data_IF_372471068355
#
_entry.id   IF_372471068355
#
_cell.length_a   1.000
_cell.length_b   1.000
_cell.length_c   1.000
_cell.angle_alpha   90.00
_cell.angle_beta   90.00
_cell.angle_gamma   90.00
#
_symmetry.space_group_name_H-M   'P 1'
#
loop_
_entity.id
_entity.type
_entity.pdbx_description
1 polymer ?
#
# COMPACT_ATOMS: atom_id res chain seq x y z
N UNK A 1 18.96 -21.99 24.15
CA UNK A 1 17.53 -21.93 23.37
C UNK A 1 17.46 -22.80 21.93
N UNK A 2 16.83 -24.07 21.69
CA UNK A 2 17.29 -24.57 20.23
C UNK A 2 16.33 -23.90 19.27
N UNK A 3 17.79 -23.09 18.42
CA UNK A 3 17.26 -22.76 17.04
C UNK A 3 16.76 -23.36 15.85
N UNK A 4 15.60 -23.22 16.35
CA UNK A 4 15.04 -23.87 15.05
C UNK A 4 15.45 -23.79 13.74
N UNK A 5 15.38 -24.53 12.91
CA UNK A 5 15.88 -24.71 11.45
C UNK A 5 14.23 -25.23 10.57
N UNK A 6 14.35 -24.15 9.50
CA UNK A 6 13.98 -24.97 8.51
C UNK A 6 14.32 -25.73 7.76
N UNK A 7 13.73 -26.94 7.01
CA UNK A 7 14.08 -27.85 6.14
C UNK A 7 13.29 -28.32 5.20
N UNK A 8 13.72 -27.25 4.19
CA UNK A 8 12.85 -27.70 3.13
C UNK A 8 12.74 -28.56 2.26
N UNK A 9 12.29 -30.00 2.08
CA UNK A 9 12.29 -30.81 1.44
C UNK A 9 11.88 -30.93 -0.17
N UNK A 10 12.34 -30.08 -1.15
CA UNK A 10 11.13 -30.25 -2.81
C UNK A 10 11.24 -31.44 -3.16
N UNK A 11 10.34 -31.52 -3.81
CA UNK A 11 9.59 -32.87 -4.32
C UNK A 11 10.02 -33.08 -5.70
N UNK A 12 10.56 -32.37 -6.32
CA UNK A 12 11.26 -32.33 -7.79
C UNK A 12 12.31 -30.93 -7.89
N UNK A 13 13.36 -30.69 -8.65
CA UNK A 13 13.88 -29.35 -8.75
C UNK A 13 13.47 -28.34 -9.00
N UNK A 14 13.73 -27.46 -8.81
CA UNK A 14 13.40 -26.18 -8.74
C UNK A 14 13.35 -25.35 -10.08
N UNK A 15 12.87 -24.84 -10.62
CA UNK A 15 12.91 -24.09 -11.44
C UNK A 15 14.00 -22.37 -11.68
N UNK A 16 14.04 -22.17 -12.62
CA UNK A 16 14.95 -20.80 -12.25
C UNK A 16 14.08 -19.83 -11.76
N UNK A 17 12.72 -19.97 -12.51
CA UNK A 17 11.89 -18.80 -11.83
C UNK A 17 11.15 -18.90 -10.33
N UNK A 18 11.52 -20.09 -10.24
CA UNK A 18 11.03 -20.60 -8.27
C UNK A 18 12.30 -20.22 -7.28
N UNK A 19 13.27 -20.26 -8.10
CA UNK A 19 15.08 -19.58 -7.10
C UNK A 19 14.50 -18.32 -6.64
N UNK A 20 13.90 -17.93 -6.84
CA UNK A 20 13.76 -16.27 -6.83
C UNK A 20 12.84 -15.99 -5.63
N UNK A 21 11.60 -16.94 -6.02
CA UNK A 21 10.83 -17.20 -5.14
C UNK A 21 10.80 -18.13 -3.87
N UNK A 22 11.66 -18.85 -3.81
CA UNK A 22 12.12 -19.45 -2.50
C UNK A 22 13.19 -18.40 -1.65
N UNK A 23 14.21 -17.59 -2.65
CA UNK A 23 15.00 -16.52 -1.91
C UNK A 23 13.81 -15.96 -1.24
N UNK A 24 13.28 -15.18 -1.57
CA UNK A 24 11.82 -14.54 -0.73
C UNK A 24 11.31 -15.00 0.09
N UNK A 25 10.87 -16.27 0.10
CA UNK A 25 10.62 -17.00 1.09
C UNK A 25 11.09 -17.25 2.40
N UNK A 26 12.32 -17.84 2.11
CA UNK A 26 13.27 -17.62 3.21
C UNK A 26 13.95 -16.70 3.80
N UNK A 27 14.01 -15.47 3.05
CA UNK A 27 14.16 -14.19 3.94
C UNK A 27 12.99 -13.79 4.73
N UNK A 28 11.94 -14.59 4.30
CA UNK A 28 10.78 -14.10 5.32
C UNK A 28 10.39 -15.17 6.01
N UNK A 29 11.17 -16.11 6.67
CA UNK A 29 10.85 -17.02 7.45
C UNK A 29 12.44 -16.74 8.40
N UNK A 30 13.33 -16.22 7.91
CA UNK A 30 14.30 -15.63 8.68
C UNK A 30 14.03 -15.35 9.78
N UNK A 31 13.27 -14.61 10.68
CA UNK A 31 12.51 -13.86 11.56
C UNK A 31 11.12 -14.79 12.34
N UNK A 32 10.68 -15.85 12.00
CA UNK A 32 9.71 -16.30 12.02
C UNK A 32 10.04 -17.17 13.61
N UNK A 33 8.89 -17.16 14.39
CA UNK A 33 9.27 -17.86 15.87
C UNK A 33 7.60 -18.63 15.66
N UNK A 34 7.89 -19.74 15.32
CA UNK A 34 6.39 -20.36 16.03
C UNK A 34 5.99 -21.12 16.90
N UNK A 35 4.97 -20.93 17.55
CA UNK A 35 4.44 -20.50 19.00
C UNK A 35 3.44 -21.63 18.72
N UNK A 36 2.53 -22.12 19.73
CA UNK A 36 1.64 -23.30 20.01
C UNK A 36 0.35 -22.66 19.98
N UNK A 37 0.53 -20.89 19.69
CA UNK A 37 -1.05 -20.50 19.81
C UNK A 37 -1.69 -20.78 18.49
N UNK A 38 -2.92 -20.54 18.34
CA UNK A 38 -3.61 -20.79 17.07
C UNK A 38 -3.36 -19.61 16.16
N UNK A 39 -3.29 -20.28 14.96
CA UNK A 39 -3.22 -19.24 13.74
C UNK A 39 -4.33 -18.15 13.80
N UNK A 40 -3.98 -16.99 13.48
CA UNK A 40 -4.68 -15.56 12.96
C UNK A 40 -4.01 -14.70 12.21
N UNK A 41 -5.12 -14.13 11.12
CA UNK A 41 -5.06 -13.05 10.65
C UNK A 41 -4.18 -11.89 10.86
N UNK A 42 -2.60 -11.83 10.51
CA UNK A 42 -2.29 -10.19 10.50
C UNK A 42 -2.19 -9.36 8.91
N UNK A 43 -2.71 -8.23 9.39
CA UNK A 43 -2.30 -7.36 8.46
C UNK A 43 -0.44 -6.89 8.68
N UNK A 44 -0.22 -6.85 7.03
CA UNK A 44 1.23 -6.76 7.47
C UNK A 44 1.25 -5.19 7.50
N UNK A 45 1.07 -4.36 6.87
CA UNK A 45 1.22 -2.73 6.73
C UNK A 45 0.48 -2.55 8.33
N UNK A 46 0.75 -3.05 9.21
CA UNK A 46 0.22 -2.46 11.00
C UNK A 46 0.84 -3.65 11.76
N UNK A 47 2.14 -2.84 12.37
CA UNK A 47 2.70 -3.21 13.54
C UNK A 47 2.43 -4.25 14.48
N UNK A 48 0.95 -3.87 14.95
CA UNK A 48 0.17 -4.40 15.72
C UNK A 48 -0.72 -5.47 14.92
N UNK A 49 -0.97 -5.65 13.64
CA UNK A 49 -1.28 -6.36 12.94
C UNK A 49 -2.42 -6.43 12.55
N UNK A 50 -2.96 -5.25 13.02
CA UNK A 50 -4.59 -4.80 12.81
C UNK A 50 -5.05 -4.37 11.02
N UNK A 51 -5.88 -4.60 10.82
CA UNK A 51 -6.15 -4.38 9.10
C UNK A 51 -6.82 -2.77 9.94
N UNK A 52 -6.92 -1.47 8.61
CA UNK A 52 -7.64 -0.53 9.06
C UNK A 52 -7.66 0.02 7.52
N UNK A 53 -8.70 0.49 7.03
CA UNK A 53 -9.20 1.26 5.68
C UNK A 53 -7.87 2.26 5.32
N UNK A 54 -7.35 2.53 6.42
CA UNK A 54 -5.76 3.93 6.28
C UNK A 54 -5.27 3.28 6.06
N UNK A 55 -4.35 2.19 6.52
CA UNK A 55 -3.17 1.47 6.58
C UNK A 55 -3.07 0.83 5.14
N UNK A 56 -4.03 0.43 4.52
CA UNK A 56 -4.40 -0.75 3.03
C UNK A 56 -4.46 0.63 2.49
N UNK A 57 -4.72 1.97 2.32
CA UNK A 57 -5.11 3.05 1.40
C UNK A 57 -3.97 3.52 1.48
N UNK A 58 -3.12 3.54 2.27
CA UNK A 58 -1.91 4.36 2.44
C UNK A 58 -0.64 3.27 1.87
N UNK A 59 -0.61 1.86 2.27
CA UNK A 59 0.42 1.21 1.87
C UNK A 59 -0.14 1.16 -0.13
N UNK A 60 -1.45 1.29 -0.66
CA UNK A 60 -1.93 0.96 -1.89
C UNK A 60 -1.35 2.38 -2.76
N UNK A 61 -1.26 3.39 -2.18
CA UNK A 61 -1.13 4.67 -2.59
C UNK A 61 0.56 5.13 -2.55
N UNK A 62 1.69 4.28 -2.02
CA UNK A 62 2.95 4.03 -2.38
C UNK A 62 3.41 3.17 -3.34
N UNK A 63 2.25 2.20 -3.36
CA UNK A 63 2.84 1.25 -4.77
C UNK A 63 1.82 1.39 -6.38
N UNK A 64 0.95 1.90 -6.37
CA UNK A 64 0.10 2.49 -7.39
C UNK A 64 0.03 3.83 -7.77
N UNK A 65 0.38 4.54 -6.83
CA UNK A 65 -0.15 5.74 -7.08
C UNK A 65 1.50 6.67 -7.62
N UNK A 66 2.49 6.95 -8.53
CA UNK A 66 2.79 7.73 -9.11
C UNK A 66 1.83 9.46 -8.67
N UNK A 67 1.77 9.49 -7.75
CA UNK A 67 0.79 10.87 -7.54
C UNK A 67 1.64 11.80 -8.27
N UNK A 68 0.63 12.93 -8.68
CA UNK A 68 0.95 14.19 -9.14
C UNK A 68 2.49 14.36 -7.74
N UNK A 69 3.15 15.24 -8.38
CA UNK A 69 4.23 15.65 -7.56
C UNK A 69 3.83 17.51 -6.91
N UNK A 70 2.62 16.79 -5.92
CA UNK A 70 1.82 18.18 -5.13
C UNK A 70 3.07 18.68 -4.66
N UNK A 71 2.52 19.98 -4.87
CA UNK A 71 3.46 20.99 -4.02
C UNK A 71 3.10 21.45 -2.59
N UNK A 72 3.75 22.42 -2.32
CA UNK A 72 3.94 22.13 -0.50
C UNK A 72 2.40 23.21 -0.34
N UNK A 73 2.48 24.08 -1.33
CA UNK A 73 1.07 24.64 -1.30
C UNK A 73 -0.38 23.69 -1.83
N UNK A 74 -0.24 22.78 -2.24
CA UNK A 74 -1.15 22.16 -3.12
C UNK A 74 -1.53 21.16 -1.94
N UNK A 75 -0.55 20.66 -0.78
CA UNK A 75 -1.01 20.08 0.15
C UNK A 75 -1.58 20.58 1.51
N UNK A 76 -0.97 21.99 1.44
CA UNK A 76 -1.87 23.07 2.34
C UNK A 76 -3.20 23.21 1.77
N UNK A 77 -3.91 23.31 0.55
CA UNK A 77 -4.69 23.65 0.08
C UNK A 77 -5.65 22.35 0.56
N UNK A 78 -5.06 21.24 0.08
CA UNK A 78 -6.06 20.14 0.22
C UNK A 78 -6.14 19.50 1.82
N UNK A 79 -5.28 19.87 2.57
CA UNK A 79 -5.93 19.93 4.06
C UNK A 79 -6.96 20.80 4.84
N UNK A 80 -7.00 22.19 4.45
CA UNK A 80 -7.90 23.28 4.23
C UNK A 80 -9.54 23.55 3.65
N UNK A 81 -9.27 22.60 2.54
CA UNK A 81 -10.44 22.60 1.68
C UNK A 81 -11.72 22.55 2.06
N UNK A 82 -12.07 21.48 2.93
CA UNK A 82 -13.35 21.08 3.56
C UNK A 82 -13.97 21.69 4.36
N UNK A 83 -12.31 22.58 5.32
CA UNK A 83 -12.87 23.74 6.09
C UNK A 83 -13.89 25.16 5.74
N UNK A 84 -13.48 25.01 4.25
CA UNK A 84 -13.79 26.17 3.88
C UNK A 84 -15.73 26.31 4.08
N UNK A 85 -15.92 27.69 4.20
CA UNK A 85 -17.62 27.81 4.19
C UNK A 85 -18.36 28.26 2.67
N UNK A 86 -17.72 27.21 1.69
CA UNK A 86 -18.62 27.50 0.32
C UNK A 86 -19.24 26.23 -0.01
N UNK A 87 -20.44 25.73 -0.46
CA UNK A 87 -20.91 25.04 -1.01
C UNK A 87 -20.50 23.85 -0.98
N UNK A 88 -20.55 22.72 -0.78
CA UNK A 88 -20.44 21.48 -0.66
C UNK A 88 -19.89 20.83 -2.48
N UNK A 89 -20.85 21.16 -3.21
CA UNK A 89 -20.29 21.01 -4.73
C UNK A 89 -19.13 22.17 -5.49
N UNK A 90 -18.77 23.14 -4.83
CA UNK A 90 -17.52 24.04 -5.03
C UNK A 90 -16.35 23.41 -4.41
N UNK A 91 -16.64 22.73 -2.88
CA UNK A 91 -15.32 22.17 -2.90
C UNK A 91 -15.19 20.71 -3.27
N UNK A 92 -16.33 20.20 -3.63
CA UNK A 92 -15.57 18.76 -4.95
C UNK A 92 -15.63 19.12 -6.22
N UNK A 93 -15.75 20.49 -6.73
CA UNK A 93 -14.80 20.85 -8.05
C UNK A 93 -13.63 21.04 -7.75
N UNK A 94 -13.07 22.29 -6.72
CA UNK A 94 -12.45 22.42 -6.50
C UNK A 94 -11.12 21.75 -6.17
N UNK A 95 -11.49 20.29 -5.68
CA UNK A 95 -10.36 19.60 -4.98
C UNK A 95 -10.20 18.52 -6.42
N UNK A 96 -11.40 18.36 -7.92
CA UNK A 96 -11.12 17.68 -8.80
C UNK A 96 -10.34 18.52 -9.64
N UNK A 97 -10.26 19.96 -9.82
CA UNK A 97 -9.63 20.48 -10.54
C UNK A 97 -7.96 20.75 -9.58
N UNK A 98 -8.29 20.50 -8.62
CA UNK A 98 -6.75 21.00 -8.14
C UNK A 98 -5.66 19.23 -8.12
N UNK A 99 -6.88 18.06 -8.27
CA UNK A 99 -6.18 16.84 -8.88
C UNK A 99 -5.97 16.92 -9.99
N UNK A 100 -6.41 18.17 -10.98
CA UNK A 100 -6.58 17.62 -12.51
C UNK A 100 -7.12 16.28 -12.96
N UNK A 101 -8.22 16.23 -11.92
CA UNK A 101 -9.61 14.92 -12.61
C UNK A 101 -10.55 15.58 -13.28
N UNK A 102 -10.65 17.13 -13.58
CA UNK A 102 -11.70 17.38 -14.71
C UNK A 102 -12.04 16.69 -16.19
N UNK A 103 -12.79 16.71 -16.73
CA UNK A 103 -13.24 16.95 -18.12
C UNK A 103 -12.34 17.58 -19.00
N UNK A 104 -11.17 17.64 -19.07
CA UNK A 104 -10.88 18.35 -19.78
C UNK A 104 -10.58 18.41 -21.05
N UNK A 105 -10.07 18.52 -22.11
CA UNK A 105 -10.16 18.00 -23.58
C UNK A 105 -8.62 17.08 -23.21
N UNK A 106 -7.44 17.87 -22.80
CA UNK A 106 -5.99 17.48 -22.44
C UNK A 106 -6.34 15.59 -21.64
N UNK A 107 -6.93 15.77 -20.20
CA UNK A 107 -7.41 14.73 -19.14
C UNK A 107 -7.93 13.53 -20.03
N UNK A 108 -8.87 13.92 -21.14
CA UNK A 108 -9.57 12.79 -21.59
C UNK A 108 -8.54 12.38 -22.93
N UNK A 109 -7.75 12.80 -23.20
CA UNK A 109 -6.12 12.62 -24.57
C UNK A 109 -5.38 11.22 -23.40
N UNK A 110 -5.36 11.53 -21.95
CA UNK A 110 -4.65 10.76 -21.32
C UNK A 110 -5.23 9.48 -20.45
N UNK A 111 -6.48 9.34 -20.93
CA UNK A 111 -7.20 8.41 -20.57
C UNK A 111 -6.64 7.18 -21.83
#
# INVERSE_FOLDING_TARGET
>A
GERRSWNFLWRRRLFQWEEECVTHLLASLENVCLTHEDDKWRWSFDPEGNFSVKSAYDSLVKEIVVGPNISVHEEYVFKHIWDSPAPSKVLAFSWQLLYDRVPTKENLLLR
#
